data_IF_411338771728
#
_entry.id   IF_411338771728
#
_cell.length_a   1.000
_cell.length_b   1.000
_cell.length_c   1.000
_cell.angle_alpha   90.00
_cell.angle_beta   90.00
_cell.angle_gamma   90.00
#
_symmetry.space_group_name_H-M   'P 1'
#
loop_
_entity.id
_entity.type
_entity.pdbx_description
1 polymer ?
#
# COMPACT_ATOMS: atom_id res chain seq x y z
N UNK A 1 -0.71 -21.36 19.64
CA UNK A 1 -0.11 -20.70 19.56
C UNK A 1 0.09 -19.54 20.19
N UNK A 2 2.09 -19.59 21.26
CA UNK A 2 2.28 -18.49 22.11
C UNK A 2 2.05 -17.20 21.75
N UNK A 3 0.72 -16.59 22.69
CA UNK A 3 0.89 -14.88 22.38
C UNK A 3 2.57 -14.43 23.10
N UNK A 4 3.19 -13.91 22.80
CA UNK A 4 4.87 -13.17 22.91
C UNK A 4 3.59 -12.37 23.38
N UNK A 5 3.33 -12.18 24.82
CA UNK A 5 2.97 -11.05 25.73
C UNK A 5 4.41 -9.72 25.76
N UNK A 6 4.40 -9.17 24.95
CA UNK A 6 5.19 -7.96 24.82
C UNK A 6 5.07 -7.28 26.09
N UNK A 7 5.56 -7.10 26.83
CA UNK A 7 5.26 -6.23 27.53
C UNK A 7 5.25 -4.64 26.96
N UNK A 8 3.87 -3.80 26.97
CA UNK A 8 3.56 -2.79 26.51
C UNK A 8 4.04 -1.54 27.42
N UNK A 9 5.38 -1.38 27.99
CA UNK A 9 5.54 -0.15 28.26
C UNK A 9 4.65 1.40 27.03
N UNK A 10 4.34 2.08 27.64
CA UNK A 10 3.22 3.04 27.24
C UNK A 10 3.68 3.66 25.92
N UNK A 11 3.47 2.71 24.56
CA UNK A 11 3.47 2.89 23.20
C UNK A 11 2.31 4.19 23.47
N UNK A 12 3.25 5.34 22.91
CA UNK A 12 2.59 6.43 22.91
C UNK A 12 1.81 6.49 21.90
N UNK A 13 0.52 6.57 21.41
CA UNK A 13 -0.19 6.88 20.43
C UNK A 13 -1.00 7.98 19.89
N UNK A 14 -1.06 8.23 18.53
CA UNK A 14 -1.69 9.22 18.10
C UNK A 14 -2.34 9.32 17.22
N UNK A 15 -3.90 10.02 16.82
CA UNK A 15 -4.57 9.65 16.23
C UNK A 15 -4.15 10.57 14.29
N UNK A 16 -4.59 9.68 13.38
CA UNK A 16 -3.81 10.50 12.30
C UNK A 16 -4.94 10.02 10.48
N UNK A 17 -4.55 10.72 9.89
CA UNK A 17 -5.08 10.65 8.74
C UNK A 17 -4.52 9.41 7.54
N UNK A 18 -5.64 8.20 7.11
CA UNK A 18 -4.75 7.29 6.08
C UNK A 18 -3.74 8.05 5.13
N UNK A 19 -4.29 9.28 4.64
CA UNK A 19 -3.04 9.72 3.73
C UNK A 19 -1.96 10.47 4.51
N UNK A 20 -2.30 11.07 6.13
CA UNK A 20 -1.16 11.12 6.67
C UNK A 20 0.11 9.61 7.13
N UNK A 21 -0.89 8.55 7.00
CA UNK A 21 -0.10 7.45 7.43
C UNK A 21 0.80 6.88 6.34
N UNK A 22 0.12 7.23 5.29
CA UNK A 22 1.05 6.98 3.75
C UNK A 22 2.29 8.32 3.92
N UNK A 23 1.82 8.87 3.82
CA UNK A 23 3.15 10.35 3.65
C UNK A 23 4.13 10.02 4.58
N UNK A 24 3.49 9.63 5.69
CA UNK A 24 5.00 9.46 6.91
C UNK A 24 5.50 8.22 6.94
N UNK A 25 5.09 6.84 6.36
CA UNK A 25 5.63 5.97 6.00
C UNK A 25 6.88 6.00 4.51
N UNK A 26 6.75 6.52 3.96
CA UNK A 26 7.48 7.28 2.69
C UNK A 26 8.69 8.09 3.12
N UNK A 27 8.01 9.16 3.67
CA UNK A 27 8.99 10.10 4.07
C UNK A 27 10.14 9.59 5.10
N UNK A 28 10.02 8.60 6.08
CA UNK A 28 10.34 7.90 7.21
C UNK A 28 11.52 6.55 6.61
N UNK A 29 11.12 6.36 5.48
CA UNK A 29 11.67 5.62 4.64
C UNK A 29 13.00 6.10 3.89
N UNK A 30 12.20 7.11 3.38
CA UNK A 30 13.11 8.45 2.13
C UNK A 30 14.41 8.78 3.06
N UNK A 31 13.86 9.00 4.51
CA UNK A 31 15.13 9.98 5.31
C UNK A 31 15.86 8.42 5.78
N UNK A 32 15.74 7.20 6.09
CA UNK A 32 16.55 6.38 6.01
C UNK A 32 17.11 5.53 5.09
N UNK A 33 17.04 6.15 3.77
CA UNK A 33 17.96 5.14 2.31
C UNK A 33 17.50 6.49 1.54
N UNK A 34 19.05 7.16 1.48
CA UNK A 34 18.85 7.73 0.16
C UNK A 34 18.77 7.23 -1.29
N UNK A 35 18.41 6.09 -1.51
CA UNK A 35 18.05 5.81 -2.86
C UNK A 35 16.95 5.15 -3.19
N UNK A 36 15.72 5.60 -1.89
CA UNK A 36 14.71 5.62 -2.11
C UNK A 36 14.16 7.36 -2.70
N UNK A 37 13.06 6.76 -3.78
CA UNK A 37 12.46 7.81 -4.69
C UNK A 37 10.95 8.22 -4.45
N UNK A 38 9.88 9.08 -4.70
CA UNK A 38 8.99 9.24 -5.00
C UNK A 38 8.72 10.05 -6.46
N UNK A 39 7.93 8.73 -7.32
CA UNK A 39 7.81 9.60 -8.81
C UNK A 39 6.33 9.10 -9.18
N UNK A 40 5.76 9.83 -10.09
CA UNK A 40 4.47 9.86 -10.24
C UNK A 40 4.35 10.85 -11.24
N UNK A 41 2.18 11.28 -11.05
CA UNK A 41 1.72 12.45 -11.62
C UNK A 41 1.17 13.12 -10.21
N UNK A 42 1.72 14.82 -10.73
CA UNK A 42 1.27 15.49 -9.43
C UNK A 42 1.78 15.13 -8.38
N UNK A 43 2.58 14.78 -8.05
CA UNK A 43 3.11 14.01 -6.69
C UNK A 43 3.93 14.99 -6.21
N UNK A 44 4.32 15.80 -6.47
CA UNK A 44 6.15 17.03 -6.33
C UNK A 44 5.16 18.30 -5.91
N UNK A 45 4.70 18.90 -6.98
CA UNK A 45 4.29 20.11 -6.67
C UNK A 45 3.04 20.65 -6.47
N UNK A 46 2.07 19.90 -6.50
CA UNK A 46 0.83 19.74 -6.25
C UNK A 46 0.18 18.49 -5.00
N UNK A 47 1.62 18.42 -4.04
CA UNK A 47 1.28 17.32 -3.24
C UNK A 47 0.84 16.49 -3.38
N UNK A 48 0.52 15.56 -4.87
CA UNK A 48 -0.06 14.53 -5.01
C UNK A 48 -1.77 15.16 -5.08
N UNK A 49 -2.49 14.06 -5.56
CA UNK A 49 -3.93 14.51 -6.01
C UNK A 49 -4.85 14.39 -4.83
N UNK A 50 -3.91 13.31 -3.85
CA UNK A 50 -5.14 13.40 -2.78
C UNK A 50 -4.39 13.54 -1.09
N UNK A 51 -2.92 14.07 -1.59
CA UNK A 51 -2.14 14.81 -0.97
C UNK A 51 -1.34 14.10 0.49
N UNK A 52 -1.60 12.54 -0.52
CA UNK A 52 -0.37 11.76 -0.02
C UNK A 52 0.68 11.67 0.10
N UNK A 53 1.60 12.68 -0.79
CA UNK A 53 2.99 13.32 -0.81
C UNK A 53 3.13 14.88 -0.07
N UNK A 54 2.18 15.07 0.79
CA UNK A 54 1.92 16.67 1.17
C UNK A 54 3.70 16.95 1.78
N UNK A 55 4.27 17.84 1.60
CA UNK A 55 5.55 18.74 1.99
C UNK A 55 6.57 18.10 1.68
N UNK A 56 6.38 16.56 0.94
CA UNK A 56 7.44 15.74 0.92
C UNK A 56 8.84 16.48 -0.38
N UNK A 57 8.22 16.79 -1.49
CA UNK A 57 8.97 18.26 -2.21
C UNK A 57 9.81 19.04 -1.89
N UNK A 58 9.34 19.47 -0.73
CA UNK A 58 10.04 20.61 0.25
C UNK A 58 11.39 20.24 1.30
N UNK A 59 10.95 18.88 2.16
CA UNK A 59 11.85 18.16 2.32
C UNK A 59 13.36 17.65 1.93
N UNK A 60 12.78 16.76 0.51
CA UNK A 60 13.37 16.01 -0.28
C UNK A 60 13.92 16.45 -1.38
N UNK A 61 13.84 17.79 -2.36
CA UNK A 61 13.53 18.22 -3.13
C UNK A 61 13.27 17.58 -4.51
N UNK A 62 13.59 18.00 -5.56
CA UNK A 62 12.93 17.86 -6.95
C UNK A 62 13.86 16.42 -7.45
N UNK A 63 15.20 16.31 -7.48
CA UNK A 63 15.65 14.66 -7.51
C UNK A 63 15.40 13.58 -6.78
N UNK A 64 14.11 13.58 -5.79
CA UNK A 64 13.51 12.37 -5.10
C UNK A 64 12.30 12.46 -4.75
N UNK A 65 11.50 13.92 -5.33
CA UNK A 65 10.07 13.69 -5.57
C UNK A 65 9.94 14.25 -7.15
N UNK A 66 9.54 13.34 -8.13
CA UNK A 66 9.70 13.63 -9.26
C UNK A 66 8.24 13.36 -9.50
N UNK A 67 7.71 14.71 -10.20
CA UNK A 67 6.33 14.98 -11.40
C UNK A 67 6.45 14.04 -12.64
N UNK A 68 5.76 13.59 -13.22
CA UNK A 68 6.06 13.19 -14.42
C UNK A 68 4.72 13.56 -15.29
N UNK A 69 4.88 13.56 -16.82
CA UNK A 69 3.62 13.73 -17.58
C UNK A 69 3.09 12.28 -17.31
N UNK A 70 1.69 12.71 -18.21
CA UNK A 70 0.74 11.60 -17.95
C UNK A 70 1.13 10.49 -18.98
N UNK A 71 2.06 9.70 -18.63
CA UNK A 71 2.35 8.70 -19.15
C UNK A 71 2.91 7.37 -18.75
N UNK A 72 2.22 6.39 -17.95
CA UNK A 72 2.12 5.27 -17.23
C UNK A 72 3.05 4.58 -17.32
N UNK A 73 2.83 3.74 -18.68
CA UNK A 73 4.39 3.10 -19.01
C UNK A 73 5.71 3.43 -18.79
N UNK A 74 5.67 4.91 -19.25
CA UNK A 74 6.94 5.34 -19.37
C UNK A 74 7.87 5.35 -18.45
N UNK A 75 7.20 6.44 -17.09
CA UNK A 75 7.68 6.91 -15.57
C UNK A 75 7.90 5.23 -14.92
N UNK A 76 6.68 4.04 -15.71
CA UNK A 76 7.23 3.05 -14.45
C UNK A 76 7.99 1.88 -15.13
N UNK A 77 8.35 2.03 -16.47
CA UNK A 77 9.88 1.73 -17.02
C UNK A 77 10.77 1.96 -16.62
N UNK A 78 11.48 3.51 -16.33
CA UNK A 78 11.81 4.18 -15.86
C UNK A 78 12.10 3.62 -13.89
N UNK A 79 11.41 3.66 -13.48
CA UNK A 79 11.41 2.81 -12.46
C UNK A 79 12.13 1.66 -12.12
N UNK A 80 11.36 0.58 -12.75
CA UNK A 80 11.72 -0.25 -13.34
C UNK A 80 12.97 -0.72 -13.42
N UNK A 81 13.32 0.04 -14.37
CA UNK A 81 15.25 -0.13 -14.97
C UNK A 81 15.92 0.91 -13.48
N UNK A 82 15.33 2.04 -12.94
CA UNK A 82 16.29 2.32 -11.82
C UNK A 82 16.45 1.61 -10.41
N UNK A 83 15.63 0.32 -10.32
CA UNK A 83 15.39 -0.53 -9.25
C UNK A 83 16.53 -1.43 -10.24
N UNK A 84 16.66 -2.31 -11.07
CA UNK A 84 17.48 -2.68 -11.72
C UNK A 84 19.10 -2.58 -11.29
N UNK A 85 19.06 -1.15 -11.07
CA UNK A 85 20.37 -0.22 -10.95
C UNK A 85 20.62 0.01 -9.36
N UNK A 86 20.12 -0.40 -8.45
CA UNK A 86 19.87 -0.56 -6.99
C UNK A 86 19.32 0.78 -6.74
N UNK A 87 18.34 1.73 -7.02
CA UNK A 87 17.46 2.63 -6.41
C UNK A 87 16.38 1.51 -5.80
N UNK A 88 15.32 2.54 -4.53
CA UNK A 88 14.33 1.92 -4.40
C UNK A 88 12.96 3.04 -4.67
N UNK A 89 12.76 3.02 -5.82
CA UNK A 89 11.63 3.62 -6.82
C UNK A 89 10.12 3.57 -6.06
N UNK A 90 9.11 4.13 -5.53
CA UNK A 90 8.09 4.22 -5.43
C UNK A 90 7.41 5.19 -6.51
N UNK A 91 6.66 4.27 -7.26
CA UNK A 91 5.96 4.59 -8.22
C UNK A 91 4.26 5.01 -7.47
N UNK A 92 4.13 6.06 -7.94
CA UNK A 92 2.58 6.72 -7.83
C UNK A 92 1.80 7.07 -8.74
N UNK A 93 0.55 5.83 -9.02
CA UNK A 93 -0.51 6.18 -10.21
C UNK A 93 -1.48 7.29 -9.05
N UNK A 94 -1.97 8.65 -10.05
CA UNK A 94 -3.32 9.15 -9.59
C UNK A 94 -4.73 8.20 -9.37
N UNK A 95 -4.25 7.10 -10.27
CA UNK A 95 -5.38 6.34 -9.82
C UNK A 95 -4.85 4.87 -10.54
N UNK A 96 -5.14 3.78 -9.65
CA UNK A 96 -4.51 2.20 -9.89
C UNK A 96 -5.18 1.82 -11.34
N UNK A 97 -6.53 2.74 -11.58
CA UNK A 97 -7.18 1.98 -13.42
C UNK A 97 -6.14 2.34 -13.94
N UNK A 98 -5.28 3.25 -13.94
CA UNK A 98 -4.40 3.70 -14.97
C UNK A 98 -2.80 2.59 -15.17
N UNK A 99 -2.57 1.90 -14.16
CA UNK A 99 -1.94 1.26 -14.09
C UNK A 99 -1.92 -0.17 -15.36
N UNK A 100 -3.06 -0.19 -16.11
CA UNK A 100 -3.05 -1.07 -17.03
C UNK A 100 -2.39 -0.19 -18.51
N UNK A 101 -2.11 0.56 -18.29
CA UNK A 101 -1.08 1.16 -19.33
C UNK A 101 -0.27 1.19 -19.27
N UNK A 102 0.47 1.10 -17.63
CA UNK A 102 1.95 0.65 -17.45
C UNK A 102 1.68 -1.51 -17.22
N UNK A 103 0.76 -1.96 -17.73
CA UNK A 103 0.79 -3.41 -17.34
C UNK A 103 2.01 -4.14 -17.24
N UNK A 104 2.67 -3.80 -18.97
CA UNK A 104 3.46 -4.67 -19.45
C UNK A 104 4.98 -4.43 -18.55
N UNK A 105 5.14 -3.18 -18.18
CA UNK A 105 6.20 -2.72 -17.31
C UNK A 105 6.05 -3.62 -15.86
N UNK A 106 4.83 -3.63 -15.47
CA UNK A 106 4.81 -4.22 -14.16
C UNK A 106 4.52 -6.18 -14.20
N UNK A 107 4.06 -6.26 -15.25
CA UNK A 107 4.10 -8.13 -15.09
C UNK A 107 5.01 -8.57 -16.11
N UNK A 108 5.68 -8.23 -17.17
CA UNK A 108 6.58 -8.69 -18.17
C UNK A 108 7.85 -8.21 -17.60
N UNK A 109 8.11 -7.02 -16.80
CA UNK A 109 9.68 -6.74 -16.33
C UNK A 109 9.87 -6.61 -15.21
N UNK A 110 8.96 -5.69 -14.08
CA UNK A 110 9.05 -5.84 -12.45
C UNK A 110 8.80 -7.15 -12.34
N UNK A 111 8.00 -8.31 -12.33
CA UNK A 111 8.02 -9.41 -11.84
C UNK A 111 8.45 -10.41 -12.54
N UNK A 112 8.93 -10.35 -13.65
CA UNK A 112 9.87 -11.35 -14.57
C UNK A 112 11.58 -11.23 -14.10
N UNK A 113 11.72 -10.33 -13.70
CA UNK A 113 13.40 -9.80 -14.16
C UNK A 113 14.26 -10.61 -13.00
N UNK A 114 13.73 -10.99 -11.90
CA UNK A 114 14.38 -11.74 -11.30
C UNK A 114 14.69 -13.08 -11.32
N UNK A 115 13.30 -13.72 -12.27
CA UNK A 115 13.62 -15.50 -12.54
C UNK A 115 14.36 -15.18 -13.70
N UNK A 116 14.34 -14.47 -14.71
CA UNK A 116 15.02 -14.37 -15.88
C UNK A 116 16.59 -14.06 -15.67
N UNK A 117 17.06 -13.28 -14.97
CA UNK A 117 18.60 -12.99 -14.61
C UNK A 117 19.05 -14.43 -13.79
N UNK A 118 18.05 -15.33 -13.20
CA UNK A 118 18.70 -16.35 -12.35
C UNK A 118 19.13 -16.01 -10.85
N UNK A 119 18.01 -14.65 -10.84
CA UNK A 119 18.07 -14.34 -9.05
C UNK A 119 19.25 -13.16 -9.32
N UNK A 120 19.95 -13.01 -10.31
CA UNK A 120 21.08 -11.85 -9.86
C UNK A 120 20.56 -10.44 -9.83
N UNK A 121 19.65 -10.66 -10.65
CA UNK A 121 18.77 -8.76 -9.96
C UNK A 121 17.76 -8.89 -9.43
N UNK A 122 17.26 -7.88 -8.20
CA UNK A 122 16.31 -8.06 -7.51
C UNK A 122 15.67 -6.47 -8.23
N UNK A 123 14.03 -6.32 -8.23
CA UNK A 123 13.44 -5.04 -8.43
C UNK A 123 12.57 -4.72 -7.16
N UNK A 124 13.64 -4.02 -6.11
CA UNK A 124 12.61 -3.71 -4.61
C UNK A 124 12.24 -1.79 -5.44
N UNK A 125 10.40 -2.30 -6.09
CA UNK A 125 9.81 -1.28 -6.15
C UNK A 125 8.73 -1.45 -5.99
N UNK A 126 8.24 -0.15 -5.58
CA UNK A 126 6.64 0.12 -5.34
C UNK A 126 5.46 0.42 -5.68
N UNK A 127 4.90 0.07 -6.41
CA UNK A 127 3.91 0.60 -7.21
C UNK A 127 2.42 0.78 -6.52
N UNK A 128 2.12 2.03 -6.14
CA UNK A 128 0.97 2.13 -5.55
C UNK A 128 0.05 3.35 -5.90
N UNK A 129 -0.94 3.65 -5.47
CA UNK A 129 -1.99 4.41 -6.09
C UNK A 129 -3.71 3.79 -5.44
N UNK A 130 -4.82 4.99 -5.40
CA UNK A 130 -6.15 4.45 -5.18
C UNK A 130 -6.52 3.58 -6.37
N UNK A 131 -7.35 2.55 -5.58
CA UNK A 131 -8.43 1.29 -6.63
C UNK A 131 -9.57 1.69 -6.24
N UNK A 132 -10.25 0.81 -7.05
CA UNK A 132 -11.99 0.75 -6.78
C UNK A 132 -12.27 2.27 -6.78
N UNK A 133 -13.62 2.19 -6.70
CA UNK A 133 -14.75 3.33 -6.69
C UNK A 133 -14.60 4.60 -5.78
N UNK A 134 -14.23 5.56 -6.19
CA UNK A 134 -13.82 6.83 -5.47
C UNK A 134 -15.05 7.90 -6.00
N UNK A 135 -14.64 8.91 -6.23
CA UNK A 135 -15.51 10.33 -6.61
C UNK A 135 -16.67 9.97 -7.88
N UNK A 136 -17.18 8.65 -8.09
CA UNK A 136 -17.94 9.01 -9.27
C UNK A 136 -17.78 9.02 -10.40
N UNK A 137 -16.33 8.99 -11.10
CA UNK A 137 -15.67 9.51 -12.06
C UNK A 137 -15.97 8.78 -13.14
N UNK A 138 -16.65 7.78 -12.98
CA UNK A 138 -17.19 6.86 -14.36
C UNK A 138 -16.04 5.42 -14.38
N UNK A 139 -16.92 4.45 -15.25
CA UNK A 139 -16.59 3.31 -15.76
C UNK A 139 -14.99 2.83 -15.28
N UNK A 140 -14.30 3.80 -16.16
CA UNK A 140 -12.65 3.49 -16.16
C UNK A 140 -11.99 3.94 -15.07
N UNK A 141 -12.48 4.87 -14.05
CA UNK A 141 -12.13 4.92 -12.96
C UNK A 141 -12.63 3.95 -11.47
N UNK A 142 -13.51 3.28 -12.11
CA UNK A 142 -14.00 2.61 -10.77
C UNK A 142 -13.51 1.18 -11.10
N UNK A 143 -12.32 0.28 -10.88
CA UNK A 143 -12.22 -0.80 -11.59
C UNK A 143 -11.51 -1.48 -10.14
N UNK A 144 -11.24 -1.92 -9.51
CA UNK A 144 -10.07 -3.15 -8.66
C UNK A 144 -9.47 -4.18 -9.28
N UNK A 145 -8.46 -4.43 -9.08
CA UNK A 145 -7.44 -4.85 -9.86
C UNK A 145 -6.57 -5.93 -8.80
N UNK A 146 -6.62 -5.78 -7.59
CA UNK A 146 -6.15 -6.50 -6.56
C UNK A 146 -6.08 -8.52 -6.88
N UNK A 147 -6.74 -8.71 -7.49
CA UNK A 147 -6.98 -10.32 -7.88
C UNK A 147 -6.47 -10.38 -9.50
N UNK A 148 -6.32 -9.30 -10.07
CA UNK A 148 -5.26 -9.38 -11.18
C UNK A 148 -3.50 -9.64 -11.29
N UNK A 149 -4.03 -8.82 -10.30
CA UNK A 149 -1.80 -8.70 -9.86
C UNK A 149 -1.48 -9.86 -8.87
N UNK A 150 -2.85 -10.49 -8.08
CA UNK A 150 -2.11 -10.92 -7.10
C UNK A 150 -2.00 -12.42 -7.60
N UNK A 151 -2.39 -12.30 -9.00
CA UNK A 151 -2.37 -13.73 -9.86
C UNK A 151 -1.35 -14.11 -10.85
N UNK A 152 -0.38 -13.06 -10.73
CA UNK A 152 0.66 -12.38 -11.40
C UNK A 152 1.90 -13.29 -10.01
N UNK A 153 2.49 -14.36 -10.69
CA UNK A 153 3.77 -14.84 -10.22
C UNK A 153 4.77 -13.62 -10.00
N UNK A 154 5.83 -13.47 -9.25
CA UNK A 154 6.76 -12.77 -8.83
C UNK A 154 6.21 -10.86 -7.99
N UNK A 155 5.43 -10.96 -8.49
CA UNK A 155 4.21 -9.51 -7.56
C UNK A 155 3.71 -9.85 -5.81
N UNK A 156 4.24 -9.06 -5.30
CA UNK A 156 3.15 -9.21 -3.77
C UNK A 156 2.04 -8.07 -3.95
N UNK A 157 1.14 -8.47 -3.18
CA UNK A 157 -0.03 -7.44 -3.53
C UNK A 157 -0.67 -7.30 -1.82
N UNK A 158 -0.76 -6.15 -1.83
CA UNK A 158 -1.02 -5.18 -0.21
C UNK A 158 -1.96 -4.21 -0.14
N UNK A 159 -2.75 -4.52 0.70
CA UNK A 159 -4.43 -3.56 0.80
C UNK A 159 -4.72 -3.63 2.03
N UNK A 160 -3.95 -2.30 2.18
CA UNK A 160 -4.23 -1.83 4.05
C UNK A 160 -5.82 -1.33 4.30
N UNK A 161 -6.30 -1.46 4.97
CA UNK A 161 -7.67 -1.35 5.81
C UNK A 161 -7.67 0.16 6.79
N UNK A 162 -6.61 0.20 7.80
CA UNK A 162 -6.04 1.14 8.46
C UNK A 162 -5.16 2.03 8.05
N UNK A 163 -5.08 2.95 8.95
CA UNK A 163 -3.53 4.51 9.04
C UNK A 163 -2.61 3.06 9.57
N UNK A 164 -2.82 2.15 10.76
CA UNK A 164 -1.64 1.35 11.45
C UNK A 164 -1.27 0.46 10.30
N UNK A 165 -2.65 -0.03 9.59
CA UNK A 165 -1.72 -1.19 8.62
C UNK A 165 -0.85 -0.07 7.03
N UNK A 166 -1.45 1.01 6.96
CA UNK A 166 -1.44 1.53 5.64
C UNK A 166 0.48 1.89 5.91
N UNK A 167 0.87 2.34 7.24
CA UNK A 167 2.13 3.00 7.40
C UNK A 167 3.22 1.66 7.85
N UNK A 168 2.32 0.70 8.36
CA UNK A 168 3.32 -0.71 9.03
C UNK A 168 4.05 -1.52 7.52
N UNK A 169 2.40 -1.39 6.54
CA UNK A 169 2.76 -2.23 5.38
C UNK A 169 3.41 -1.67 4.24
N UNK A 170 3.09 -0.39 4.42
CA UNK A 170 3.85 0.42 3.33
C UNK A 170 5.52 0.40 3.47
N UNK A 171 5.69 0.57 4.67
CA UNK A 171 7.36 0.34 5.10
C UNK A 171 7.81 -0.95 5.06
N UNK A 172 7.50 -1.99 4.84
CA UNK A 172 7.70 -3.38 4.84
C UNK A 172 7.71 -3.53 2.91
N UNK A 173 6.76 -2.85 2.08
CA UNK A 173 6.58 -3.02 1.38
C UNK A 173 8.01 -2.17 0.58
N UNK A 174 7.88 -0.81 0.60
CA UNK A 174 9.44 -0.40 0.62
C UNK A 174 10.79 -0.87 0.69
N UNK A 175 10.97 -1.89 2.06
CA UNK A 175 12.02 -2.79 2.02
C UNK A 175 12.02 -3.60 1.76
N UNK A 176 11.21 -3.99 1.14
CA UNK A 176 11.07 -5.73 0.37
C UNK A 176 12.34 -5.45 -1.07
N UNK A 177 12.60 -6.72 -1.27
CA UNK A 177 13.89 -6.56 -2.52
C UNK A 177 13.18 -7.15 -3.93
N UNK A 178 11.34 -7.74 -3.94
CA UNK A 178 10.82 -8.29 -4.46
C UNK A 178 9.11 -6.99 -4.58
N UNK A 179 8.80 -6.50 -6.45
CA UNK A 179 8.39 -5.87 -6.58
C UNK A 179 6.79 -6.50 -5.65
N UNK A 180 6.05 -4.59 -4.81
CA UNK A 180 5.13 -4.90 -4.49
C UNK A 180 4.11 -3.98 -5.03
N UNK A 181 2.62 -4.17 -5.41
CA UNK A 181 1.77 -3.20 -5.62
C UNK A 181 0.93 -3.35 -4.00
N UNK A 182 0.60 -2.14 -4.15
CA UNK A 182 0.16 -1.75 -3.03
C UNK A 182 -0.71 -0.04 -3.34
N UNK A 183 -2.18 -1.12 -3.25
CA UNK A 183 -3.60 -0.74 -3.53
C UNK A 183 -4.12 -0.03 -2.13
N UNK A 184 -4.35 1.22 -2.31
CA UNK A 184 -4.88 2.26 -1.47
C UNK A 184 -6.58 2.32 -1.68
N UNK A 185 -7.75 2.85 -1.32
CA UNK A 185 -8.39 3.23 -1.21
C UNK A 185 -8.67 4.70 -1.33
N UNK A 186 -9.23 5.88 -2.46
CA UNK A 186 -9.50 6.76 -2.35
C UNK A 186 -10.28 7.49 -1.37
N UNK A 187 -11.56 6.50 -0.82
CA UNK A 187 -12.65 7.05 0.34
C UNK A 187 -12.09 6.95 1.61
N UNK A 188 -10.44 6.21 1.59
CA UNK A 188 -10.35 5.80 3.18
C UNK A 188 -9.13 7.33 3.15
N UNK A 189 -8.85 7.91 2.65
CA UNK A 189 -7.96 8.66 2.56
C UNK A 189 -8.08 9.70 4.03
N UNK A 190 -9.34 9.75 4.15
CA UNK A 190 -9.71 10.97 5.13
C UNK A 190 -9.91 10.43 6.47
N UNK A 191 -10.19 8.95 6.66
CA UNK A 191 -10.21 7.67 7.49
C UNK A 191 -9.11 8.42 8.41
N UNK A 192 -9.58 8.47 9.92
CA UNK A 192 -8.52 8.54 11.31
C UNK A 192 -8.76 7.17 11.89
N UNK A 193 -7.24 7.19 12.56
CA UNK A 193 -6.82 5.56 13.23
C UNK A 193 -5.49 6.19 14.30
N UNK A 194 -5.84 5.08 14.84
CA UNK A 194 -4.43 5.35 15.97
C UNK A 194 -2.93 4.66 15.11
N UNK A 195 -1.96 5.45 15.18
CA UNK A 195 -0.65 5.08 15.03
C UNK A 195 0.09 5.32 15.86
N UNK A 196 1.09 4.54 16.16
CA UNK A 196 2.15 4.24 17.20
C UNK A 196 2.81 5.96 16.44
N UNK A 197 3.85 6.63 17.54
CA UNK A 197 5.00 7.34 17.47
C UNK A 197 5.73 6.67 17.16
N UNK A 198 6.53 5.70 17.73
CA UNK A 198 7.39 4.85 17.50
C UNK A 198 7.41 4.22 16.06
N UNK A 199 8.59 4.12 15.84
CA UNK A 199 8.80 3.03 14.23
C UNK A 199 8.18 1.58 14.45
N UNK A 200 7.57 1.58 13.95
CA UNK A 200 7.33 -0.33 13.51
C UNK A 200 7.44 -0.36 12.25
N UNK A 201 7.19 -1.98 11.31
CA UNK A 201 6.57 -2.51 10.55
C UNK A 201 5.54 -3.67 11.07
N UNK A 202 4.98 -3.75 9.57
CA UNK A 202 3.89 -5.12 9.62
C UNK A 202 4.55 -5.87 8.35
N UNK A 203 5.12 -6.84 8.67
CA UNK A 203 5.53 -7.83 7.58
C UNK A 203 4.46 -8.31 6.91
N UNK A 204 4.77 -8.62 5.62
CA UNK A 204 3.79 -8.64 4.53
C UNK A 204 3.31 -10.36 4.64
N UNK A 205 2.30 -10.59 4.28
CA UNK A 205 1.32 -12.60 4.45
C UNK A 205 0.96 -12.71 5.71
N UNK A 206 1.19 -11.45 7.04
CA UNK A 206 0.30 -11.71 7.72
C UNK A 206 -1.05 -10.97 8.24
N UNK A 207 -2.00 -11.71 8.64
CA UNK A 207 -3.41 -11.28 8.62
C UNK A 207 -3.32 -10.89 10.20
N UNK A 208 -4.86 -10.30 9.94
CA UNK A 208 -5.18 -9.53 11.46
C UNK A 208 -6.64 -9.62 11.37
N UNK A 209 -6.68 -10.34 13.16
CA UNK A 209 -7.91 -10.49 13.50
C UNK A 209 -8.44 -9.08 14.02
N UNK A 210 -9.34 -8.38 13.23
CA UNK A 210 -9.93 -7.26 13.58
C UNK A 210 -11.15 -6.78 14.69
N UNK A 211 -11.69 -8.13 15.12
CA UNK A 211 -12.73 -8.67 15.64
C UNK A 211 -12.46 -10.08 15.94
N UNK A 212 -13.21 -10.99 17.52
CA UNK A 212 -12.80 -12.20 17.76
C UNK A 212 -14.65 -12.36 17.79
N UNK A 213 -15.02 -13.51 16.82
CA UNK A 213 -16.25 -14.31 16.89
C UNK A 213 -16.39 -15.96 17.07
N UNK A 214 -17.30 -16.52 17.14
CA UNK A 214 -17.17 -17.79 17.18
C UNK A 214 -18.11 -18.35 16.36
N UNK A 215 -19.40 -17.73 15.58
CA UNK A 215 -20.64 -18.03 14.58
C UNK A 215 -20.53 -18.02 13.80
N UNK A 216 -19.39 -16.65 13.08
CA UNK A 216 -19.36 -16.64 11.37
C UNK A 216 -18.02 -16.05 11.54
N UNK A 217 -16.98 -16.47 10.46
CA UNK A 217 -15.89 -15.88 10.25
C UNK A 217 -16.15 -15.19 8.76
N UNK A 218 -15.29 -13.89 8.62
CA UNK A 218 -15.72 -12.91 7.83
C UNK A 218 -14.20 -12.30 7.15
N UNK A 219 -13.84 -12.95 6.18
CA UNK A 219 -12.27 -12.85 5.43
C UNK A 219 -12.41 -11.77 4.45
N UNK A 220 -11.90 -10.78 4.75
CA UNK A 220 -11.82 -9.74 3.60
C UNK A 220 -10.67 -8.96 3.68
N UNK A 221 -10.37 -8.11 2.94
CA UNK A 221 -9.62 -6.94 2.98
C UNK A 221 -9.68 -5.48 2.30
N UNK A 222 -8.96 -4.59 2.73
CA UNK A 222 -8.84 -3.57 2.51
C UNK A 222 -10.02 -2.32 2.71
N UNK A 223 -10.86 -1.51 2.01
CA UNK A 223 -12.24 -0.65 2.38
C UNK A 223 -13.38 -1.60 2.82
N UNK A 224 -13.34 -2.76 2.42
CA UNK A 224 -14.36 -3.64 2.91
C UNK A 224 -14.93 -4.29 3.95
N UNK A 225 -13.89 -4.28 5.13
CA UNK A 225 -12.90 -4.57 6.52
C UNK A 225 -14.44 -3.47 7.07
N UNK A 226 -14.50 -2.45 6.65
CA UNK A 226 -15.05 -1.24 7.62
C UNK A 226 -16.92 -1.24 7.81
N UNK A 227 -17.32 -2.27 6.26
CA UNK A 227 -18.39 -2.63 5.92
C UNK A 227 -18.62 -4.20 6.92
N UNK A 228 -17.79 -4.84 6.81
CA UNK A 228 -17.36 -6.12 7.62
C UNK A 228 -17.64 -6.00 9.43
N UNK A 229 -16.94 -4.56 10.16
CA UNK A 229 -17.02 -4.54 11.22
C UNK A 229 -18.61 -3.56 11.30
N UNK A 230 -18.91 -3.17 10.41
CA UNK A 230 -20.44 -2.67 10.68
C UNK A 230 -21.35 -3.55 11.11
N UNK A 231 -21.36 -4.79 9.64
CA UNK A 231 -22.29 -5.77 9.41
C UNK A 231 -21.89 -6.52 11.06
N UNK A 232 -21.10 -6.67 11.43
CA UNK A 232 -21.03 -7.50 12.59
C UNK A 232 -21.51 -6.80 14.09
N UNK A 233 -21.58 -5.53 13.48
CA UNK A 233 -21.65 -4.71 14.97
C UNK A 233 -23.68 -4.79 14.96
N UNK A 234 -24.10 -4.88 13.82
CA UNK A 234 -25.33 -5.24 13.33
C UNK A 234 -25.93 -6.46 13.94
N UNK A 235 -25.07 -7.55 14.07
CA UNK A 235 -25.25 -9.30 13.80
C UNK A 235 -24.96 -9.66 15.30
N UNK A 236 -24.29 -8.86 15.93
CA UNK A 236 -23.83 -9.20 17.69
C UNK A 236 -25.18 -8.47 18.28
N UNK A 237 -26.11 -7.66 17.98
CA UNK A 237 -27.63 -7.72 18.34
C UNK A 237 -28.50 -8.43 18.31
N UNK A 238 -28.48 -9.37 17.42
CA UNK A 238 -29.43 -10.41 17.14
C UNK A 238 -28.65 -12.34 17.85
N UNK A 239 -27.59 -11.61 18.07
CA UNK A 239 -26.89 -12.54 19.23
C UNK A 239 -25.68 -13.28 18.40
N UNK A 240 -25.19 -13.01 16.93
CA UNK A 240 -24.46 -13.79 16.45
C UNK A 240 -23.08 -12.89 16.46
N UNK A 241 -22.23 -14.01 16.93
CA UNK A 241 -21.11 -13.28 16.74
C UNK A 241 -19.77 -13.28 15.89
N UNK A 242 -19.76 -12.30 15.22
CA UNK A 242 -19.03 -12.69 14.00
C UNK A 242 -17.02 -12.26 13.91
N UNK A 243 -16.11 -13.25 13.59
CA UNK A 243 -15.06 -13.33 13.60
C UNK A 243 -14.44 -12.34 12.20
N UNK A 244 -13.48 -10.91 12.26
CA UNK A 244 -13.40 -10.81 11.27
C UNK A 244 -11.94 -10.73 11.06
N UNK A 245 -11.65 -11.17 9.80
CA UNK A 245 -10.23 -11.48 9.56
C UNK A 245 -9.77 -10.59 8.42
N UNK A 246 -8.66 -9.69 8.51
CA UNK A 246 -8.16 -8.77 7.80
C UNK A 246 -6.92 -9.79 6.97
N UNK A 247 -7.01 -9.89 5.64
CA UNK A 247 -6.01 -10.81 5.26
C UNK A 247 -4.51 -9.47 5.34
N UNK A 248 -4.87 -8.47 4.69
CA UNK A 248 -3.83 -7.21 4.69
C UNK A 248 -3.01 -7.42 3.43
N UNK A 249 -2.73 -8.84 3.14
CA UNK A 249 -1.79 -8.96 1.46
C UNK A 249 -2.57 -10.39 0.92
N UNK A 250 -3.02 -9.23 0.09
CA UNK A 250 -3.77 -10.72 -1.07
C UNK A 250 -2.61 -11.58 -1.52
N UNK A 251 -1.51 -11.13 -1.81
CA UNK A 251 -0.46 -11.86 -2.13
C UNK A 251 1.31 -11.86 -0.94
N UNK A 252 1.74 -12.51 -0.55
CA UNK A 252 1.37 -13.58 -0.48
C UNK A 252 -0.27 -13.44 0.73
N UNK A 253 -0.77 -14.67 1.39
CA UNK A 253 -1.26 -15.14 1.91
C UNK A 253 -1.51 -15.85 2.99
#
# INVERSE_FOLDING_TARGET
INRIKIFLTDIKMRTIQFREAICEAMSEEMRRDPSIYLMGEEVAEYNGAYKASKGMLDEFGPKRVIDTPIAESGFSGIGVGSAMNGCRPIIEYMTFNFSLVAIDQIISNAAKMRQMSGGQINIPIVFRGPTASAGQLGATHSQAFENWYANCPGLKVVVPSTPYDAKGLLKAAIRDNDPVIFMESEQMYGDKGEVPEEEYIIPLGVADIKREGKDVTIVSFGKIIKEAIAAAAELAKEGIECEIIDIRTVRPM
#
